data_IF_692115382780
#
_entry.id   IF_692115382780
#
_cell.length_a   1.000
_cell.length_b   1.000
_cell.length_c   1.000
_cell.angle_alpha   90.00
_cell.angle_beta   90.00
_cell.angle_gamma   90.00
#
_symmetry.space_group_name_H-M   'P 1'
#
loop_
_entity.id
_entity.type
_entity.pdbx_description
1 polymer ?
#
# COMPACT_ATOMS: atom_id res chain seq x y z
N UNK A 1 -11.44 16.16 21.98
CA UNK A 1 -12.40 15.52 21.50
C UNK A 1 -11.86 15.62 20.02
N UNK A 2 -10.54 14.33 19.82
CA UNK A 2 -10.23 14.47 18.22
C UNK A 2 -11.09 14.29 17.22
N UNK A 3 -11.08 15.43 15.97
CA UNK A 3 -12.06 15.75 15.42
C UNK A 3 -12.19 14.28 14.33
N UNK A 4 -13.05 13.98 13.78
CA UNK A 4 -13.36 12.81 12.81
C UNK A 4 -12.54 13.17 11.83
N UNK A 5 -11.41 12.31 11.75
CA UNK A 5 -10.44 12.06 10.82
C UNK A 5 -10.86 11.92 9.42
N UNK A 6 -10.86 12.90 8.65
CA UNK A 6 -11.37 12.66 7.52
C UNK A 6 -10.36 12.08 6.42
N UNK A 7 -10.79 10.35 6.60
CA UNK A 7 -10.11 9.28 6.00
C UNK A 7 -10.37 10.04 4.18
N UNK A 8 -8.82 10.53 3.96
CA UNK A 8 -8.71 10.58 2.78
C UNK A 8 -9.07 8.90 1.68
N UNK A 9 -10.21 9.22 0.97
CA UNK A 9 -10.03 8.11 -0.05
C UNK A 9 -9.10 7.22 -0.59
N UNK A 10 -8.32 8.07 -1.17
CA UNK A 10 -6.84 7.08 -1.22
C UNK A 10 -6.14 6.48 -0.01
N UNK A 11 -6.37 6.62 1.53
CA UNK A 11 -6.06 6.25 2.46
C UNK A 11 -6.57 5.10 3.05
N UNK A 12 -7.96 5.14 2.45
CA UNK A 12 -8.72 3.65 2.52
C UNK A 12 -8.58 2.37 1.60
N UNK A 13 -8.24 3.02 0.88
CA UNK A 13 -8.02 2.29 -0.64
C UNK A 13 -5.87 1.60 -0.21
N UNK A 14 -5.57 2.57 0.39
CA UNK A 14 -4.19 1.93 0.44
C UNK A 14 -4.25 0.59 2.14
N UNK A 15 -5.10 0.90 3.22
CA UNK A 15 -5.54 -0.06 4.32
C UNK A 15 -6.53 -1.41 3.48
N UNK A 16 -7.37 -0.89 2.14
CA UNK A 16 -7.93 -2.39 1.73
C UNK A 16 -6.78 -2.80 0.69
N UNK A 17 -5.68 -2.19 0.43
CA UNK A 17 -4.64 -2.62 -0.31
C UNK A 17 -3.87 -3.94 0.62
N UNK A 18 -3.59 -3.52 1.84
CA UNK A 18 -2.82 -4.36 3.00
C UNK A 18 -3.26 -5.28 3.55
N UNK A 19 -4.68 -5.42 3.66
CA UNK A 19 -5.89 -6.35 4.18
C UNK A 19 -5.55 -7.69 2.76
N UNK A 20 -5.49 -6.99 1.71
CA UNK A 20 -5.36 -7.90 0.93
C UNK A 20 -4.46 -8.88 0.72
N UNK A 21 -3.31 -8.11 0.98
CA UNK A 21 -1.68 -8.93 1.27
C UNK A 21 -1.83 -9.84 2.34
N UNK A 22 -2.19 -8.94 3.24
CA UNK A 22 -2.50 -10.28 4.73
C UNK A 22 -3.42 -11.66 4.36
N UNK A 23 -4.50 -11.68 3.42
CA UNK A 23 -4.99 -12.56 3.51
C UNK A 23 -4.50 -13.44 2.17
N UNK A 24 -3.86 -13.13 1.57
CA UNK A 24 -2.16 -13.65 0.14
C UNK A 24 -1.45 -13.64 1.10
N UNK A 25 -1.16 -13.52 2.63
CA UNK A 25 0.10 -14.28 2.96
C UNK A 25 -0.76 -15.76 4.03
N UNK A 26 -1.93 -15.64 3.88
CA UNK A 26 -2.84 -16.22 4.92
C UNK A 26 -3.21 -17.48 4.02
N UNK A 27 -3.07 -17.11 2.76
CA UNK A 27 -3.46 -17.95 1.73
C UNK A 27 -2.42 -19.13 1.32
N UNK A 28 -0.78 -18.37 1.37
CA UNK A 28 0.39 -18.87 1.64
C UNK A 28 0.47 -20.09 2.40
N UNK A 29 0.42 -19.75 3.70
CA UNK A 29 0.17 -20.54 5.11
C UNK A 29 -0.62 -21.62 4.65
N UNK A 30 -1.29 -21.66 4.18
CA UNK A 30 -2.92 -22.39 3.53
C UNK A 30 -2.03 -23.49 2.93
N UNK A 31 -1.55 -22.75 1.66
CA UNK A 31 -0.97 -24.07 1.35
C UNK A 31 0.07 -24.58 1.37
N UNK A 32 1.20 -24.12 2.17
CA UNK A 32 2.33 -25.03 2.68
C UNK A 32 1.91 -26.23 3.64
N UNK A 33 0.83 -25.73 4.77
CA UNK A 33 0.15 -26.82 5.26
C UNK A 33 -0.46 -27.74 4.37
N UNK A 34 -1.61 -27.19 3.38
CA UNK A 34 -1.47 -28.70 2.16
C UNK A 34 -0.47 -29.50 1.93
N UNK A 35 0.45 -28.89 1.37
CA UNK A 35 1.46 -29.56 0.93
C UNK A 35 2.26 -30.42 2.40
N UNK A 36 2.64 -30.17 3.39
CA UNK A 36 2.52 -31.17 4.52
C UNK A 36 1.52 -32.24 4.72
N UNK A 37 0.47 -31.85 3.91
CA UNK A 37 -0.56 -33.06 4.43
C UNK A 37 -0.96 -33.95 2.90
N UNK A 38 0.54 -33.93 2.14
CA UNK A 38 0.66 -34.96 0.55
C UNK A 38 -0.15 -34.50 -0.56
N UNK A 39 -1.15 -33.09 -0.16
CA UNK A 39 -2.26 -32.97 -0.93
C UNK A 39 -2.10 -31.56 -1.39
N UNK A 40 -0.89 -31.07 -1.94
CA UNK A 40 -0.50 -29.57 -2.59
C UNK A 40 -1.81 -29.08 -3.03
N UNK A 41 -3.16 -28.36 -2.73
CA UNK A 41 -3.83 -27.92 -3.05
C UNK A 41 -3.41 -26.42 -3.61
N UNK A 42 -3.03 -26.81 -5.43
CA UNK A 42 -2.84 -25.47 -5.82
C UNK A 42 -3.82 -24.23 -5.88
N UNK A 43 -4.86 -24.45 -5.42
CA UNK A 43 -6.45 -23.66 -5.67
C UNK A 43 -5.59 -22.12 -4.43
N UNK A 44 -4.87 -22.66 -3.33
CA UNK A 44 -4.27 -21.51 -2.48
C UNK A 44 -3.41 -21.29 -3.24
N UNK A 45 -2.24 -21.49 -3.96
CA UNK A 45 -1.81 -20.55 -3.80
C UNK A 45 -1.83 -19.83 -4.97
N UNK A 46 -3.20 -20.27 -5.96
CA UNK A 46 -3.55 -19.89 -7.44
C UNK A 46 -3.88 -17.97 -6.44
N UNK A 47 -5.19 -18.37 -5.80
CA UNK A 47 -5.79 -17.21 -5.17
C UNK A 47 -4.98 -16.49 -4.36
N UNK A 48 -4.09 -17.23 -3.66
CA UNK A 48 -3.04 -16.36 -2.54
C UNK A 48 -2.39 -14.89 -3.65
N UNK A 49 -1.66 -15.82 -5.10
CA UNK A 49 -1.19 -14.91 -5.66
C UNK A 49 -2.06 -13.96 -6.68
N UNK A 50 -3.56 -13.69 -6.53
CA UNK A 50 -3.66 -12.98 -7.25
C UNK A 50 -4.46 -11.65 -6.27
N UNK A 51 -4.64 -12.74 -4.97
CA UNK A 51 -4.97 -11.12 -3.99
C UNK A 51 -3.51 -10.92 -3.39
N UNK A 52 -2.03 -11.29 -3.50
CA UNK A 52 -1.23 -10.26 -3.63
C UNK A 52 -0.67 -9.64 -4.37
N UNK A 53 -0.60 -9.61 -6.00
CA UNK A 53 -1.12 -9.03 -7.45
C UNK A 53 -1.96 -7.73 -6.96
N UNK A 54 -3.17 -7.79 -6.63
CA UNK A 54 -4.23 -6.91 -6.38
C UNK A 54 -3.72 -6.18 -5.15
N UNK A 55 -3.81 -6.36 -4.19
CA UNK A 55 -3.48 -6.17 -3.39
C UNK A 55 -1.82 -5.39 -2.74
N UNK A 56 -0.79 -5.13 -3.72
CA UNK A 56 0.84 -4.69 -4.20
C UNK A 56 -0.06 -3.93 -5.04
N UNK A 57 -0.90 -3.58 -6.37
CA UNK A 57 -1.59 -2.91 -7.12
C UNK A 57 -1.99 -1.55 -6.25
N UNK A 58 -3.19 -1.91 -5.26
CA UNK A 58 -3.63 -1.07 -4.44
C UNK A 58 -2.59 -0.25 -3.31
N UNK A 59 -1.59 -1.09 -2.88
CA UNK A 59 -0.63 -0.52 -2.16
C UNK A 59 0.18 0.78 -3.12
N UNK A 60 0.78 0.32 -3.76
CA UNK A 60 1.38 0.88 -4.94
C UNK A 60 0.48 2.49 -5.29
N UNK A 61 -0.08 2.26 -5.59
CA UNK A 61 -1.15 3.45 -6.35
C UNK A 61 -1.24 4.58 -4.91
N UNK A 62 -1.04 4.05 -3.49
CA UNK A 62 -0.73 5.11 -2.67
C UNK A 62 0.79 5.61 -1.91
N UNK A 63 1.03 6.13 -3.26
CA UNK A 63 2.46 6.49 -2.85
C UNK A 63 2.20 7.97 -2.08
N UNK A 64 1.71 8.45 -0.84
CA UNK A 64 1.82 9.58 -0.11
C UNK A 64 2.98 10.38 -0.58
N UNK A 65 2.48 11.36 -1.27
CA UNK A 65 3.44 12.94 -1.71
C UNK A 65 4.64 13.08 -0.42
N UNK A 66 6.03 11.95 -0.50
CA UNK A 66 6.78 12.86 1.08
C UNK A 66 6.72 14.73 1.23
N UNK A 67 5.90 15.16 1.83
CA UNK A 67 6.10 16.52 2.50
C UNK A 67 7.55 17.17 1.49
N UNK A 68 7.45 17.49 0.85
CA UNK A 68 8.05 18.47 0.05
C UNK A 68 8.66 19.07 0.95
N UNK A 69 10.67 18.41 1.29
CA UNK A 69 11.67 19.10 2.56
C UNK A 69 11.66 20.50 2.27
N UNK A 70 11.54 21.38 3.36
CA UNK A 70 11.42 22.25 3.28
C UNK A 70 13.09 23.08 3.20
N UNK A 71 13.78 22.27 2.25
CA UNK A 71 15.32 22.38 1.94
C UNK A 71 15.26 23.59 1.05
N UNK A 72 14.67 23.46 -0.32
CA UNK A 72 13.89 24.61 -1.06
C UNK A 72 13.24 25.96 -0.87
N UNK A 73 13.02 26.95 0.30
CA UNK A 73 12.36 27.91 0.49
C UNK A 73 13.21 28.86 0.49
N UNK A 74 14.67 28.58 0.08
CA UNK A 74 15.49 29.66 0.27
C UNK A 74 15.83 30.04 -1.30
N UNK A 75 15.72 29.04 -2.07
CA UNK A 75 15.75 29.14 -3.39
C UNK A 75 14.54 30.31 -4.06
N UNK A 76 13.29 29.59 -2.99
CA UNK A 76 12.04 30.54 -3.66
C UNK A 76 12.07 31.78 -3.17
N UNK A 77 12.82 32.73 -2.30
CA UNK A 77 12.79 33.62 -1.75
C UNK A 77 13.90 34.09 -2.84
N UNK A 78 14.89 33.86 -3.24
CA UNK A 78 16.00 34.27 -4.20
C UNK A 78 15.12 34.97 -5.75
N UNK A 79 14.65 33.69 -6.06
CA UNK A 79 13.79 34.04 -7.57
C UNK A 79 12.84 34.77 -7.46
N UNK A 80 12.05 35.59 -6.44
CA UNK A 80 10.89 35.80 -6.36
C UNK A 80 11.64 37.74 -5.80
N UNK A 81 12.45 37.69 -4.98
CA UNK A 81 13.20 38.96 -5.66
C UNK A 81 13.88 39.58 -6.29
N UNK A 82 13.55 39.06 -7.38
CA UNK A 82 14.62 39.09 -8.71
C UNK A 82 13.58 39.43 -9.99
N UNK A 83 12.23 40.15 -9.83
CA UNK A 83 10.97 40.73 -10.50
C UNK A 83 10.86 41.98 -9.77
N UNK A 84 11.24 42.48 -8.93
CA UNK A 84 10.98 43.70 -8.68
C UNK A 84 12.63 45.05 -8.96
#
# INVERSE_FOLDING_TARGET
MGEPEQYSRKEIISRIGTFFLMLAVGFLVFFLLSDSSGAPSLNYFCWGMILAGLGFIFRAQYRKPTPASGRFGWLRRLLKGKEE
#
